data_IF_815291053405
#
_entry.id   IF_815291053405
#
_cell.length_a   1.000
_cell.length_b   1.000
_cell.length_c   1.000
_cell.angle_alpha   90.00
_cell.angle_beta   90.00
_cell.angle_gamma   90.00
#
_symmetry.space_group_name_H-M   'P 1'
#
loop_
_entity.id
_entity.type
_entity.pdbx_description
1 polymer ?
#
# COMPACT_ATOMS: atom_id res chain seq x y z
N UNK A 1 -60.16 50.29 32.92
CA UNK A 1 -59.39 49.63 33.24
C UNK A 1 -59.05 48.05 33.10
N UNK A 2 -57.61 48.30 31.66
CA UNK A 2 -57.21 47.73 30.64
C UNK A 2 -56.17 46.74 31.41
N UNK A 3 -56.91 45.40 30.84
CA UNK A 3 -56.07 43.92 31.05
C UNK A 3 -54.91 43.67 30.44
N UNK A 4 -53.68 43.23 30.50
CA UNK A 4 -52.36 42.93 30.65
C UNK A 4 -52.57 41.43 30.17
N UNK A 5 -53.13 40.66 28.99
CA UNK A 5 -52.65 39.41 29.33
C UNK A 5 -50.74 39.29 28.62
N UNK A 6 -49.89 38.58 29.76
CA UNK A 6 -48.46 38.12 29.07
C UNK A 6 -48.56 37.14 28.36
N UNK A 7 -48.20 37.01 27.19
CA UNK A 7 -47.94 36.03 25.98
C UNK A 7 -46.81 35.42 26.63
N UNK A 8 -45.95 33.92 27.38
CA UNK A 8 -44.85 33.45 27.41
C UNK A 8 -44.63 32.56 26.34
N UNK A 9 -43.27 33.05 25.48
CA UNK A 9 -42.73 32.36 24.45
C UNK A 9 -41.60 31.71 25.55
N UNK A 10 -42.16 30.19 25.28
CA UNK A 10 -41.39 29.02 25.52
C UNK A 10 -40.09 28.53 24.28
N UNK A 11 -39.20 28.68 24.52
CA UNK A 11 -37.82 28.62 23.69
C UNK A 11 -37.82 27.62 23.84
N UNK A 12 -38.07 26.17 22.65
CA UNK A 12 -37.50 25.12 22.92
C UNK A 12 -35.96 24.66 22.68
N UNK A 13 -34.95 24.39 23.56
CA UNK A 13 -34.03 23.79 23.03
C UNK A 13 -33.98 22.56 22.74
N UNK A 14 -33.41 22.79 21.65
CA UNK A 14 -33.70 21.44 20.77
C UNK A 14 -31.69 20.80 21.06
N UNK A 15 -31.58 19.76 21.75
CA UNK A 15 -30.55 19.12 21.87
C UNK A 15 -30.09 18.29 20.90
N UNK A 16 -29.11 19.04 19.98
CA UNK A 16 -28.27 18.31 19.38
C UNK A 16 -27.27 17.24 20.15
N UNK A 17 -27.93 15.55 19.83
CA UNK A 17 -27.24 14.43 20.19
C UNK A 17 -26.08 13.99 18.99
N UNK A 18 -24.98 14.69 19.22
CA UNK A 18 -23.37 13.93 18.70
C UNK A 18 -23.49 12.33 18.70
N UNK A 19 -23.49 11.56 17.75
CA UNK A 19 -23.05 10.52 18.26
C UNK A 19 -21.85 9.83 18.05
N UNK A 20 -20.97 9.43 18.80
CA UNK A 20 -19.56 9.40 18.59
C UNK A 20 -19.68 7.99 16.98
N UNK A 21 -18.59 8.41 16.49
CA UNK A 21 -18.42 7.26 15.35
C UNK A 21 -17.65 6.38 15.98
N UNK A 22 -18.47 5.55 15.84
CA UNK A 22 -17.62 3.73 16.23
C UNK A 22 -15.74 3.68 16.03
N UNK A 23 -15.13 4.11 16.87
CA UNK A 23 -13.81 3.60 16.01
C UNK A 23 -13.51 3.01 15.31
N UNK A 24 -12.83 3.01 13.93
CA UNK A 24 -12.56 2.52 13.20
C UNK A 24 -11.53 1.68 13.55
N UNK A 25 -11.36 0.42 13.40
CA UNK A 25 -10.28 -0.31 13.96
C UNK A 25 -8.87 0.13 13.17
N UNK A 26 -7.87 0.50 14.02
CA UNK A 26 -6.66 0.94 12.85
C UNK A 26 -6.48 0.13 11.79
N UNK A 27 -6.51 1.09 10.74
CA UNK A 27 -6.51 0.27 9.10
C UNK A 27 -4.68 0.03 9.60
N UNK A 28 -4.20 -1.45 9.82
CA UNK A 28 -3.38 -1.95 9.90
C UNK A 28 -2.49 -1.61 8.72
N UNK A 29 -1.42 -0.44 9.14
CA UNK A 29 -0.55 -0.03 7.51
C UNK A 29 0.07 -1.25 7.76
N UNK A 30 0.62 -2.17 6.65
CA UNK A 30 1.41 -2.98 6.06
C UNK A 30 1.87 -2.72 5.69
N UNK A 31 3.24 -2.93 6.03
CA UNK A 31 4.84 -2.45 5.54
C UNK A 31 5.24 -4.15 5.02
N UNK A 32 5.45 -4.49 3.80
CA UNK A 32 5.63 -5.87 3.59
C UNK A 32 7.63 -5.98 3.22
N UNK A 33 7.65 -7.47 4.20
CA UNK A 33 9.19 -7.31 4.27
C UNK A 33 9.80 -8.07 2.96
N UNK A 34 10.80 -7.06 2.11
CA UNK A 34 10.84 -7.97 0.91
C UNK A 34 11.93 -8.99 1.46
N UNK A 35 12.32 -10.02 0.93
CA UNK A 35 13.00 -10.77 1.09
C UNK A 35 13.84 -11.16 -0.44
N UNK A 36 13.29 -11.21 -1.44
CA UNK A 36 13.72 -11.12 -3.29
C UNK A 36 13.07 -9.75 -3.99
N UNK A 37 14.23 -9.22 -4.18
CA UNK A 37 14.96 -9.01 -4.68
C UNK A 37 15.94 -8.85 -3.64
N UNK A 38 17.45 -8.92 -3.21
CA UNK A 38 18.27 -8.50 -2.56
C UNK A 38 19.47 -8.35 -3.12
N UNK A 39 20.81 -7.67 -2.49
CA UNK A 39 22.11 -7.46 -3.36
C UNK A 39 22.47 -8.97 -4.18
N UNK A 40 22.29 -10.30 -3.87
CA UNK A 40 22.49 -10.99 -4.47
C UNK A 40 21.83 -11.57 -5.34
N UNK A 41 20.63 -10.69 -5.82
CA UNK A 41 19.35 -11.37 -6.62
C UNK A 41 20.19 -10.69 -8.11
N UNK A 42 20.06 -11.89 -8.86
CA UNK A 42 20.51 -11.25 -10.50
C UNK A 42 18.98 -11.81 -11.29
N UNK A 43 18.62 -10.60 -12.26
CA UNK A 43 17.30 -10.87 -13.45
C UNK A 43 17.79 -10.88 -14.64
N UNK A 44 16.97 -11.28 -15.60
CA UNK A 44 17.54 -11.42 -17.17
C UNK A 44 16.43 -10.90 -17.49
N UNK A 45 16.41 -9.59 -18.62
CA UNK A 45 15.38 -8.67 -19.13
C UNK A 45 15.09 -9.97 -20.01
N UNK A 46 13.49 -9.77 -20.27
CA UNK A 46 12.65 -10.37 -21.29
C UNK A 46 12.41 -12.34 -20.29
N UNK A 47 12.99 -12.46 -19.15
CA UNK A 47 12.59 -13.75 -18.52
C UNK A 47 12.01 -13.56 -16.74
N UNK A 48 11.41 -14.59 -16.79
CA UNK A 48 10.53 -14.62 -15.71
C UNK A 48 11.20 -14.45 -14.32
N UNK A 49 10.84 -13.61 -13.32
CA UNK A 49 11.33 -13.34 -12.04
C UNK A 49 10.29 -13.21 -11.45
N UNK A 50 10.83 -13.09 -10.14
CA UNK A 50 9.67 -13.32 -9.04
C UNK A 50 10.21 -11.68 -7.87
N UNK A 51 8.68 -11.36 -6.97
CA UNK A 51 9.31 -10.55 -5.98
C UNK A 51 8.84 -11.60 -4.65
N UNK A 52 9.67 -11.60 -3.27
CA UNK A 52 9.12 -12.54 -2.24
C UNK A 52 9.55 -11.31 -1.34
N UNK A 53 8.54 -11.74 -0.21
CA UNK A 53 7.77 -11.00 1.27
C UNK A 53 8.49 -11.83 2.35
N UNK A 54 8.29 -11.42 3.59
CA UNK A 54 7.67 -12.08 4.93
C UNK A 54 6.35 -11.73 4.98
N UNK A 55 5.53 -12.75 5.33
CA UNK A 55 3.93 -12.70 5.28
C UNK A 55 3.47 -12.87 7.10
N UNK A 56 4.38 -13.11 7.59
CA UNK A 56 4.38 -13.90 8.96
C UNK A 56 3.48 -12.88 10.18
N UNK A 57 3.78 -11.66 9.41
CA UNK A 57 3.04 -9.89 10.13
C UNK A 57 1.76 -9.86 9.69
N UNK A 58 1.52 -10.43 8.23
CA UNK A 58 0.52 -9.57 7.31
C UNK A 58 -0.72 -9.75 8.32
N UNK A 59 -1.29 -8.29 8.23
CA UNK A 59 -2.75 -8.87 9.04
C UNK A 59 -3.95 -8.99 8.65
N UNK A 60 -4.96 -9.35 9.18
CA UNK A 60 -6.20 -9.97 8.96
C UNK A 60 -6.95 -9.49 7.64
N UNK A 61 -7.09 -7.84 7.49
CA UNK A 61 -7.42 -7.26 6.37
C UNK A 61 -6.21 -6.19 5.96
N UNK A 62 -6.06 -6.21 4.29
CA UNK A 62 -5.14 -5.14 3.97
C UNK A 62 -6.42 -4.42 3.14
N UNK A 63 -5.83 -2.90 3.25
CA UNK A 63 -7.16 -2.18 2.43
C UNK A 63 -6.59 -1.86 0.98
N UNK A 64 -4.97 -2.11 0.70
CA UNK A 64 -4.89 -1.70 -0.87
C UNK A 64 -4.61 -3.35 -1.44
N UNK A 65 -4.49 -3.68 -2.49
CA UNK A 65 -3.92 -4.77 -3.44
C UNK A 65 -2.63 -4.24 -3.32
N UNK A 66 -1.39 -5.22 -3.74
CA UNK A 66 -0.44 -5.11 -4.28
C UNK A 66 -0.03 -4.92 -5.30
N UNK A 67 1.18 -3.95 -5.53
CA UNK A 67 1.79 -3.41 -6.41
C UNK A 67 3.37 -4.07 -6.01
N UNK A 68 4.10 -3.69 -7.63
CA UNK A 68 5.54 -3.97 -7.64
C UNK A 68 5.79 -2.93 -8.61
N UNK A 69 6.44 -2.27 -7.76
CA UNK A 69 7.45 -1.37 -8.99
C UNK A 69 9.09 -1.19 -8.91
N UNK A 70 9.29 -1.33 -10.28
CA UNK A 70 10.94 -1.10 -11.10
C UNK A 70 11.15 0.14 -10.78
N UNK A 71 12.69 0.38 -10.27
CA UNK A 71 12.74 1.93 -10.01
C UNK A 71 14.77 1.81 -10.48
N UNK A 72 14.95 2.70 -10.77
CA UNK A 72 16.71 2.83 -11.00
C UNK A 72 16.49 4.63 -11.46
N UNK A 73 17.03 5.30 -10.61
CA UNK A 73 16.90 5.47 -9.03
C UNK A 73 15.50 5.95 -8.81
N UNK A 74 14.42 6.01 -9.38
CA UNK A 74 13.05 6.61 -9.48
C UNK A 74 12.36 5.52 -10.17
N UNK A 75 10.54 5.72 -9.88
CA UNK A 75 9.78 4.11 -10.96
C UNK A 75 10.29 4.85 -12.36
N UNK A 76 10.35 3.53 -12.83
CA UNK A 76 10.28 2.96 -14.52
C UNK A 76 9.34 2.50 -14.81
N UNK A 77 9.36 1.31 -14.16
CA UNK A 77 7.85 0.56 -14.62
C UNK A 77 7.35 -0.47 -13.37
N UNK A 78 5.96 -0.70 -13.77
CA UNK A 78 4.88 -0.88 -12.65
C UNK A 78 4.84 -2.38 -13.61
N UNK A 79 5.51 -3.46 -12.69
CA UNK A 79 6.14 -4.96 -13.00
C UNK A 79 4.78 -5.98 -12.14
N UNK A 80 4.35 -5.80 -11.74
CA UNK A 80 3.18 -6.82 -11.28
C UNK A 80 2.02 -5.06 -10.01
N UNK A 81 0.52 -5.98 -10.46
CA UNK A 81 -0.36 -5.02 -9.28
C UNK A 81 -1.31 -5.94 -9.16
N UNK A 82 -2.54 -5.72 -8.70
CA UNK A 82 -3.46 -6.36 -7.99
C UNK A 82 -3.54 -7.92 -7.28
N UNK A 83 -2.74 -8.17 -6.82
CA UNK A 83 -2.46 -9.18 -6.07
C UNK A 83 -2.40 -9.19 -4.67
N UNK A 84 -2.86 -10.24 -3.63
CA UNK A 84 -2.77 -10.30 -2.97
C UNK A 84 -1.79 -10.30 -1.75
N UNK A 85 -1.36 -9.65 -0.94
CA UNK A 85 0.06 -9.13 -0.36
C UNK A 85 -0.20 -10.63 0.56
N UNK A 86 -0.57 -11.72 0.90
CA UNK A 86 -0.97 -12.64 1.61
C UNK A 86 0.07 -13.64 0.85
N UNK A 87 -0.23 -13.70 -0.26
CA UNK A 87 0.72 -14.76 -1.24
C UNK A 87 2.03 -14.86 -1.17
N UNK A 88 2.21 -14.22 -0.35
CA UNK A 88 4.12 -13.77 0.04
C UNK A 88 5.14 -14.43 -1.22
N UNK A 89 4.67 -14.06 -2.47
CA UNK A 89 5.54 -13.55 -3.97
C UNK A 89 4.02 -13.04 -4.73
N UNK A 90 5.07 -12.57 -5.87
CA UNK A 90 4.09 -12.17 -7.35
C UNK A 90 5.21 -12.56 -8.28
N UNK A 91 5.11 -13.59 -9.54
CA UNK A 91 5.62 -13.43 -10.56
C UNK A 91 5.41 -12.49 -11.54
N UNK A 92 6.19 -12.44 -12.69
CA UNK A 92 6.27 -11.50 -13.61
C UNK A 92 7.25 -11.62 -15.03
N UNK A 93 6.89 -10.98 -15.96
CA UNK A 93 8.16 -11.46 -16.85
C UNK A 93 9.01 -9.70 -16.69
N UNK A 94 10.06 -9.50 -16.76
CA UNK A 94 11.21 -8.74 -16.36
C UNK A 94 11.07 -7.92 -17.91
N UNK A 95 11.11 -6.56 -18.42
CA UNK A 95 10.76 -5.75 -19.29
C UNK A 95 12.03 -6.33 -20.01
N UNK A 96 12.19 -6.01 -21.02
CA UNK A 96 13.33 -7.04 -22.21
C UNK A 96 14.14 -5.67 -22.99
N UNK A 97 13.77 -4.45 -22.54
CA UNK A 97 14.55 -3.35 -23.05
C UNK A 97 15.39 -2.82 -22.02
N UNK A 98 15.26 -3.55 -20.53
CA UNK A 98 15.69 -2.64 -19.87
C UNK A 98 17.36 -2.56 -20.08
N UNK A 99 18.31 -1.55 -19.43
CA UNK A 99 19.57 -1.48 -19.40
C UNK A 99 20.42 -2.27 -18.17
N UNK A 100 21.58 -2.91 -18.56
CA UNK A 100 22.32 -3.92 -17.53
C UNK A 100 22.40 -2.59 -17.17
N UNK A 101 22.44 -2.88 -15.59
CA UNK A 101 22.78 -2.27 -14.25
C UNK A 101 23.00 -3.24 -12.96
N UNK A 102 23.05 -2.76 -11.86
CA UNK A 102 23.23 -3.37 -10.74
C UNK A 102 22.91 -2.54 -9.11
N UNK A 103 22.09 -1.53 -10.19
CA UNK A 103 21.40 -0.34 -9.02
C UNK A 103 20.06 -0.23 -9.06
N UNK A 104 19.27 -1.41 -9.68
CA UNK A 104 18.03 -1.59 -9.64
C UNK A 104 17.13 -1.68 -8.42
N UNK A 105 15.98 -1.30 -7.81
CA UNK A 105 15.21 -1.72 -6.61
C UNK A 105 13.86 -1.77 -7.29
N UNK A 106 13.15 -2.72 -6.12
CA UNK A 106 11.67 -2.82 -5.35
C UNK A 106 11.41 -1.98 -5.07
N UNK A 107 10.38 -1.67 -5.33
CA UNK A 107 8.90 -0.92 -4.30
C UNK A 107 7.79 -1.87 -4.69
N UNK A 108 7.73 -2.73 -3.52
CA UNK A 108 6.48 -3.43 -2.76
C UNK A 108 5.68 -2.33 -1.95
N UNK A 109 4.30 -2.21 -2.31
CA UNK A 109 3.46 -1.40 -2.16
C UNK A 109 1.77 -2.65 -2.03
N UNK A 110 1.55 -2.28 0.00
CA UNK A 110 0.42 -2.38 0.47
C UNK A 110 -0.12 -1.36 0.81
N UNK A 111 -0.52 -1.05 1.69
CA UNK A 111 -1.46 0.01 2.49
C UNK A 111 0.12 1.17 2.72
N UNK A 112 1.31 0.84 2.55
CA UNK A 112 2.75 1.42 2.65
C UNK A 112 3.36 0.71 1.93
N UNK A 113 4.95 1.28 1.64
CA UNK A 113 5.78 0.99 0.50
C UNK A 113 6.74 0.10 1.39
N UNK A 114 7.71 -0.63 0.91
CA UNK A 114 9.28 -0.48 1.29
C UNK A 114 9.73 -1.28 0.16
N UNK A 115 11.16 -0.69 0.15
CA UNK A 115 12.17 -0.71 -1.17
C UNK A 115 13.35 -2.03 -0.74
N UNK A 116 13.50 -2.82 -1.70
CA UNK A 116 14.65 -4.02 -1.37
C UNK A 116 15.85 -3.31 -1.69
N UNK A 117 16.90 -4.26 -1.07
CA UNK A 117 18.42 -3.83 -1.83
C UNK A 117 18.52 -3.38 -3.11
N UNK A 118 19.49 -2.73 -3.52
CA UNK A 118 20.12 -2.91 -5.01
C UNK A 118 20.17 -4.11 -5.40
N UNK A 119 20.06 -4.56 -6.28
CA UNK A 119 19.92 -6.15 -7.17
C UNK A 119 20.74 -5.69 -8.81
N UNK A 120 20.80 -6.47 -9.55
CA UNK A 120 20.93 -6.47 -10.60
C UNK A 120 20.28 -6.91 -11.93
N UNK A 121 20.17 -5.97 -13.24
CA UNK A 121 19.81 -7.00 -14.04
C UNK A 121 20.95 -6.46 -15.22
N UNK A 122 20.98 -7.87 -16.38
CA UNK A 122 21.30 -8.25 -17.11
C UNK A 122 20.58 -8.41 -18.58
N UNK A 123 21.20 -7.74 -19.50
CA UNK A 123 20.38 -8.20 -21.28
C UNK A 123 20.25 -9.70 -20.78
N UNK A 124 19.39 -9.79 -21.85
CA UNK A 124 18.72 -11.73 -22.55
C UNK A 124 19.89 -12.40 -22.88
#
# INVERSE_FOLDING_TARGET
MFFFSALAAACALASVQASPIAPRAALDVYVPHIKTPNSQTVWIAGQKANVTWDTSDAPAQISNEGLVVLRHPYPIETLAEGFDLRAGFVEFTVPGDLAPGSDYTIALFGDSGNISEEFTIKAA
#
